data_IF_725906555482
#
_entry.id   IF_725906555482
#
_cell.length_a   1.000
_cell.length_b   1.000
_cell.length_c   1.000
_cell.angle_alpha   90.00
_cell.angle_beta   90.00
_cell.angle_gamma   90.00
#
_symmetry.space_group_name_H-M   'P 1'
#
loop_
_entity.id
_entity.type
_entity.pdbx_description
1 polymer ?
#
# COMPACT_ATOMS: atom_id res chain seq x y z
N UNK A 1 -5.95 -31.44 -35.09
CA UNK A 1 -4.83 -32.18 -34.93
C UNK A 1 -4.19 -31.21 -33.51
N UNK A 2 -4.56 -31.41 -32.34
CA UNK A 2 -3.70 -30.71 -31.43
C UNK A 2 -2.31 -31.41 -31.08
N UNK A 3 -1.13 -30.48 -31.05
CA UNK A 3 -0.03 -31.29 -30.77
C UNK A 3 -0.28 -31.47 -29.25
N UNK A 4 -0.15 -32.57 -28.48
CA UNK A 4 0.25 -32.56 -26.68
C UNK A 4 2.03 -32.12 -26.69
N UNK A 5 2.07 -31.29 -26.01
CA UNK A 5 2.92 -30.28 -25.20
C UNK A 5 3.93 -32.04 -24.63
N UNK A 6 4.96 -32.21 -25.32
CA UNK A 6 6.03 -32.91 -24.67
C UNK A 6 6.82 -32.27 -23.57
N UNK A 7 6.83 -32.95 -22.33
CA UNK A 7 7.63 -32.02 -21.30
C UNK A 7 9.41 -32.47 -21.73
N UNK A 8 9.81 -30.97 -21.03
CA UNK A 8 11.44 -31.41 -21.53
C UNK A 8 12.05 -30.92 -20.24
N UNK A 9 12.68 -31.51 -19.59
CA UNK A 9 13.31 -31.35 -18.36
C UNK A 9 12.67 -32.69 -17.15
N UNK A 10 13.33 -32.91 -16.14
CA UNK A 10 13.23 -33.05 -14.73
C UNK A 10 12.17 -31.95 -14.18
N UNK A 11 10.61 -32.46 -13.18
CA UNK A 11 10.95 -31.50 -12.22
C UNK A 11 11.51 -31.05 -11.25
N UNK A 12 11.22 -29.54 -10.95
CA UNK A 12 12.10 -29.19 -9.88
C UNK A 12 10.65 -28.75 -8.83
N UNK A 13 11.88 -29.52 -7.17
CA UNK A 13 10.93 -28.99 -6.23
C UNK A 13 11.53 -27.46 -5.52
N UNK A 14 10.93 -26.98 -5.58
CA UNK A 14 11.33 -25.77 -3.99
C UNK A 14 10.32 -25.26 -2.95
N UNK A 15 11.03 -25.10 -1.83
CA UNK A 15 10.19 -25.45 -0.91
C UNK A 15 10.75 -23.69 -0.38
N UNK A 16 10.12 -23.20 0.15
CA UNK A 16 10.18 -22.17 0.83
C UNK A 16 9.64 -21.75 1.96
N UNK A 17 10.96 -21.42 2.92
CA UNK A 17 11.03 -21.07 4.59
C UNK A 17 11.30 -19.74 4.44
N UNK A 18 10.39 -19.12 5.33
CA UNK A 18 10.71 -17.36 5.66
C UNK A 18 10.00 -16.85 7.10
N UNK A 19 10.09 -16.04 8.02
CA UNK A 19 10.13 -15.52 9.03
C UNK A 19 9.87 -13.85 8.70
N UNK A 20 8.43 -14.04 9.25
CA UNK A 20 7.99 -12.50 8.90
C UNK A 20 8.77 -11.70 10.81
N UNK A 21 9.47 -10.46 10.82
CA UNK A 21 9.53 -10.13 11.86
C UNK A 21 9.07 -8.84 11.84
N UNK A 22 8.07 -7.95 13.02
CA UNK A 22 7.66 -7.14 13.01
C UNK A 22 8.39 -6.03 13.17
N UNK A 23 8.58 -4.43 12.07
CA UNK A 23 8.85 -3.66 12.14
C UNK A 23 8.34 -2.01 12.29
N UNK A 24 6.97 -2.36 13.17
CA UNK A 24 6.39 -1.15 13.73
C UNK A 24 5.20 -1.11 13.01
N UNK A 25 4.32 0.59 13.79
CA UNK A 25 3.20 0.61 13.08
C UNK A 25 3.91 2.10 11.99
N UNK A 26 3.44 2.24 10.88
CA UNK A 26 3.47 3.13 10.10
C UNK A 26 2.35 4.44 10.58
N UNK A 27 3.08 5.58 10.50
CA UNK A 27 1.93 6.63 11.14
C UNK A 27 2.20 7.89 9.89
N UNK A 28 1.43 8.88 10.49
CA UNK A 28 1.64 9.84 9.37
C UNK A 28 2.56 11.13 10.28
N UNK A 29 3.58 11.73 9.24
CA UNK A 29 4.59 13.02 9.68
C UNK A 29 3.26 13.97 10.04
N UNK A 30 4.08 15.34 10.53
CA UNK A 30 3.47 16.52 10.68
C UNK A 30 2.74 16.87 8.97
N UNK A 31 3.63 16.58 8.26
CA UNK A 31 3.49 16.81 6.47
C UNK A 31 2.33 16.11 5.93
N UNK A 32 1.95 15.16 7.06
CA UNK A 32 0.74 14.07 6.47
C UNK A 32 1.97 12.89 5.11
N UNK A 33 2.66 12.42 5.50
CA UNK A 33 3.31 11.83 4.77
C UNK A 33 3.63 10.10 5.47
N UNK A 34 3.61 9.07 5.11
CA UNK A 34 3.88 8.21 5.88
C UNK A 34 5.33 7.86 5.87
N UNK A 35 5.23 7.54 7.65
CA UNK A 35 6.30 7.99 8.47
C UNK A 35 6.50 6.20 8.57
N UNK A 36 8.17 5.82 8.52
CA UNK A 36 8.02 4.18 9.01
C UNK A 36 9.06 4.73 10.39
N UNK A 37 9.53 3.41 10.98
CA UNK A 37 10.49 3.29 12.04
C UNK A 37 11.51 3.26 11.04
N UNK A 38 13.03 3.00 12.04
CA UNK A 38 14.19 2.67 11.49
C UNK A 38 14.18 1.43 10.69
N UNK A 39 15.33 1.57 9.35
CA UNK A 39 14.87 0.75 8.42
C UNK A 39 16.48 0.13 8.24
N UNK A 40 16.84 -0.81 8.15
CA UNK A 40 18.45 -1.18 7.21
C UNK A 40 17.95 -1.18 5.85
N UNK A 41 19.40 -0.56 5.48
CA UNK A 41 19.46 -0.71 3.67
C UNK A 41 20.00 -2.05 3.28
N UNK A 42 19.34 -2.82 3.58
CA UNK A 42 19.40 -4.35 2.85
C UNK A 42 18.26 -5.10 2.06
N UNK A 43 18.95 -5.98 1.28
CA UNK A 43 17.52 -6.61 0.74
C UNK A 43 16.44 -7.22 1.74
N UNK A 44 15.35 -7.19 0.92
CA UNK A 44 14.08 -8.37 1.97
C UNK A 44 12.84 -8.14 0.66
N UNK A 45 12.21 -8.94 1.72
CA UNK A 45 11.03 -9.10 1.41
C UNK A 45 10.16 -8.01 3.20
N UNK A 46 8.59 -7.46 2.38
CA UNK A 46 8.12 -7.01 3.26
C UNK A 46 6.22 -6.92 3.07
N UNK A 47 5.72 -6.90 4.10
CA UNK A 47 4.37 -7.12 4.09
C UNK A 47 4.12 -5.74 4.93
N UNK A 48 2.99 -4.61 4.09
CA UNK A 48 2.50 -4.39 4.62
C UNK A 48 0.95 -5.11 5.29
N UNK A 49 -0.15 -4.38 6.41
CA UNK A 49 -0.99 -5.26 6.56
C UNK A 49 -2.44 -3.96 7.38
N UNK A 50 -2.81 -3.46 6.41
CA UNK A 50 -3.60 -1.66 6.90
C UNK A 50 -5.04 -2.79 7.27
N UNK A 51 -5.41 -2.98 8.68
CA UNK A 51 -6.56 -3.04 9.25
C UNK A 51 -7.79 -2.58 8.75
N UNK A 52 -8.80 -3.59 9.01
CA UNK A 52 -10.32 -3.02 8.20
C UNK A 52 -10.32 -1.73 9.54
N UNK A 53 -10.93 -0.85 8.48
CA UNK A 53 -11.92 0.16 9.48
C UNK A 53 -13.12 -0.36 9.55
N UNK A 54 -13.58 -0.92 9.05
CA UNK A 54 -15.56 -1.71 9.50
C UNK A 54 -14.39 -3.02 9.87
N UNK A 55 -15.54 -3.82 11.11
CA UNK A 55 -15.60 -5.11 11.51
C UNK A 55 -16.20 -6.34 10.36
N UNK A 56 -16.85 -5.85 9.23
CA UNK A 56 -16.91 -6.58 8.41
C UNK A 56 -16.47 -7.06 6.86
N UNK A 57 -15.07 -5.88 7.25
CA UNK A 57 -14.35 -6.14 6.21
C UNK A 57 -12.70 -6.90 6.47
N UNK A 58 -12.43 -7.55 5.66
CA UNK A 58 -10.81 -8.44 5.83
C UNK A 58 -9.56 -7.19 5.67
N UNK A 59 -8.63 -7.21 6.38
CA UNK A 59 -7.44 -6.85 6.46
C UNK A 59 -6.85 -6.73 5.24
N UNK A 60 -6.42 -5.50 4.55
CA UNK A 60 -5.51 -5.69 3.31
C UNK A 60 -4.42 -5.56 3.49
N UNK A 61 -3.37 -7.12 2.87
CA UNK A 61 -2.10 -7.39 2.96
C UNK A 61 -1.62 -7.16 1.53
N UNK A 62 -0.46 -6.32 1.86
CA UNK A 62 0.14 -6.46 0.38
C UNK A 62 1.60 -6.84 0.42
N UNK A 63 2.12 -7.73 -0.24
CA UNK A 63 3.75 -8.12 -0.35
C UNK A 63 4.65 -7.57 -1.27
N UNK A 64 5.65 -7.50 -0.70
CA UNK A 64 6.40 -6.48 -1.87
C UNK A 64 7.90 -7.64 -1.43
N UNK A 65 8.80 -6.90 -2.53
CA UNK A 65 10.72 -7.27 -2.61
C UNK A 65 10.94 -5.99 -3.25
N UNK A 66 12.36 -5.87 -2.60
CA UNK A 66 13.41 -5.31 -2.93
C UNK A 66 14.57 -4.98 -2.61
N UNK A 67 16.01 -4.96 -3.01
CA UNK A 67 17.26 -5.32 -2.99
C UNK A 67 17.50 -4.21 -1.80
N UNK A 68 16.46 -2.93 -1.84
CA UNK A 68 17.34 -2.03 -0.29
C UNK A 68 15.85 -1.62 0.37
N UNK A 69 15.97 -2.17 1.42
CA UNK A 69 14.24 -1.91 2.41
C UNK A 69 14.07 -0.17 2.82
N UNK A 70 15.29 0.26 3.15
CA UNK A 70 15.39 1.70 3.38
C UNK A 70 14.95 1.87 2.06
N UNK A 71 15.17 2.01 1.37
CA UNK A 71 15.03 3.02 0.19
C UNK A 71 13.70 2.80 -0.74
N UNK A 72 13.26 1.80 -0.31
CA UNK A 72 11.96 1.20 -1.06
C UNK A 72 10.74 1.96 -0.16
N UNK A 73 11.15 2.03 1.20
CA UNK A 73 9.81 2.27 2.09
C UNK A 73 10.05 3.97 2.54
N UNK A 74 10.85 4.05 2.88
CA UNK A 74 11.24 5.23 3.90
C UNK A 74 11.66 6.42 2.65
N UNK A 75 11.84 5.83 1.44
CA UNK A 75 12.08 6.60 0.23
C UNK A 75 11.14 6.93 -0.49
N UNK A 76 10.95 5.62 -1.99
CA UNK A 76 10.09 5.73 -2.60
C UNK A 76 8.19 5.89 -2.04
N UNK A 77 8.29 5.02 -1.29
CA UNK A 77 6.65 5.01 -0.68
C UNK A 77 6.59 6.41 -0.06
N UNK A 78 7.00 7.04 0.40
CA UNK A 78 7.24 7.96 1.47
C UNK A 78 7.03 9.29 0.03
N UNK A 79 8.53 9.28 -0.64
CA UNK A 79 8.23 10.40 -1.37
C UNK A 79 8.11 9.75 -3.16
N UNK A 80 7.28 9.19 -3.36
CA UNK A 80 7.33 8.81 -5.21
C UNK A 80 7.68 9.76 -5.63
N UNK A 81 8.41 9.53 -6.60
CA UNK A 81 9.07 10.36 -8.12
C UNK A 81 7.51 10.05 -9.01
N UNK A 82 7.75 10.86 -9.90
CA UNK A 82 6.21 11.03 -11.03
C UNK A 82 6.45 9.98 -11.57
N UNK A 83 7.62 8.70 -12.18
CA UNK A 83 7.50 7.98 -13.28
C UNK A 83 6.92 6.61 -12.20
N UNK A 84 7.36 6.69 -10.92
CA UNK A 84 7.03 5.70 -10.03
C UNK A 84 5.75 5.40 -9.39
N UNK A 85 4.34 5.26 -10.89
CA UNK A 85 3.02 4.86 -10.46
C UNK A 85 2.81 3.82 -8.92
N UNK A 86 3.52 2.82 -9.18
CA UNK A 86 3.13 1.24 -8.14
C UNK A 86 3.33 2.45 -6.86
N UNK A 87 4.31 3.47 -6.49
CA UNK A 87 4.83 3.84 -5.11
C UNK A 87 4.00 5.35 -5.17
N UNK A 88 3.38 5.48 -6.18
CA UNK A 88 2.37 6.80 -6.09
C UNK A 88 0.75 6.02 -5.49
N UNK A 89 0.82 5.27 -6.05
CA UNK A 89 -0.32 4.31 -5.30
C UNK A 89 -0.86 4.09 -3.88
N UNK A 90 1.07 3.23 -3.83
CA UNK A 90 0.80 2.87 -2.71
C UNK A 90 1.02 3.82 -1.32
N UNK A 91 1.73 5.27 -1.44
CA UNK A 91 1.38 6.30 -0.59
C UNK A 91 0.14 7.02 -0.54
N UNK A 92 -0.44 7.02 -1.66
CA UNK A 92 -2.00 7.30 -1.74
C UNK A 92 -3.03 6.04 -0.21
N UNK A 93 -2.94 5.07 -0.78
CA UNK A 93 -3.17 4.05 -0.34
C UNK A 93 -3.01 4.14 1.34
N UNK A 94 -1.44 4.36 1.50
CA UNK A 94 -1.50 4.55 3.26
C UNK A 94 -1.79 5.84 3.65
N UNK A 95 -1.86 7.16 3.26
CA UNK A 95 -2.01 8.20 3.24
C UNK A 95 -3.24 8.42 3.99
N UNK A 96 -4.60 7.89 2.76
CA UNK A 96 -5.52 7.81 3.25
C UNK A 96 -6.21 7.00 4.25
N UNK A 97 -5.66 5.96 4.16
CA UNK A 97 -5.94 4.78 5.56
C UNK A 97 -5.46 5.45 6.44
N UNK A 98 -4.44 5.90 7.25
CA UNK A 98 -4.15 6.40 7.69
C UNK A 98 -4.91 7.81 8.52
N UNK A 99 -5.07 8.45 7.53
CA UNK A 99 -5.77 9.93 7.80
C UNK A 99 -7.17 9.64 8.65
N UNK A 100 -7.76 8.20 8.07
CA UNK A 100 -9.23 7.49 8.21
C UNK A 100 -9.14 7.29 10.05
N UNK A 101 -8.17 7.14 10.47
CA UNK A 101 -7.79 6.68 11.80
C UNK A 101 -7.30 4.98 11.96
N UNK A 102 -7.11 4.80 10.74
CA UNK A 102 -6.79 3.22 10.47
C UNK A 102 -5.37 3.03 11.28
N UNK A 103 -5.02 1.49 11.32
CA UNK A 103 -3.72 1.32 11.17
C UNK A 103 -2.88 0.76 10.47
N UNK A 104 -1.45 0.55 10.06
CA UNK A 104 -0.98 -0.30 9.16
C UNK A 104 0.16 -0.74 10.13
N UNK A 105 0.32 -2.16 10.06
CA UNK A 105 1.54 -2.79 10.83
C UNK A 105 2.65 -3.21 9.30
N UNK A 106 3.68 -3.08 9.79
CA UNK A 106 5.11 -3.60 8.84
C UNK A 106 5.63 -4.60 9.61
N UNK A 107 5.54 -5.79 8.41
CA UNK A 107 6.99 -7.34 8.92
C UNK A 107 7.77 -7.13 8.13
N UNK A 108 9.08 -7.44 8.05
CA UNK A 108 10.06 -7.59 7.44
C UNK A 108 10.77 -8.89 7.33
N UNK A 109 10.78 -9.58 6.00
CA UNK A 109 12.11 -10.74 6.16
C UNK A 109 13.41 -10.77 5.57
N UNK A 110 14.38 -10.41 6.32
CA UNK A 110 15.55 -10.25 5.23
C UNK A 110 16.32 -11.51 5.50
N UNK A 111 15.50 -12.38 5.76
CA UNK A 111 16.48 -13.95 5.88
C UNK A 111 15.77 -15.24 5.44
N UNK A 112 15.65 -15.52 4.27
CA UNK A 112 14.86 -16.71 3.48
C UNK A 112 15.63 -17.69 3.60
N UNK A 113 15.21 -19.11 4.03
CA UNK A 113 15.87 -20.29 3.93
C UNK A 113 14.89 -21.09 2.43
N UNK A 114 15.55 -22.16 1.35
CA UNK A 114 14.82 -23.10 0.39
C UNK A 114 15.64 -24.13 0.34
N UNK A 115 14.59 -24.60 0.05
CA UNK A 115 15.12 -26.62 -0.10
C UNK A 115 15.29 -26.47 -1.70
N UNK A 116 15.69 -26.46 -2.75
CA UNK A 116 15.80 -27.19 -4.48
C UNK A 116 16.13 -28.72 -4.27
N UNK A 117 14.86 -29.17 -4.75
CA UNK A 117 15.30 -30.95 -4.91
C UNK A 117 15.94 -31.82 -3.57
N UNK A 118 15.26 -31.17 -2.51
CA UNK A 118 15.79 -31.60 -1.34
C UNK A 118 17.23 -30.90 -0.26
N UNK A 119 17.67 -30.44 -1.10
CA UNK A 119 18.90 -29.43 -1.10
C UNK A 119 18.92 -27.69 -0.05
N UNK A 120 18.92 -28.44 0.83
CA UNK A 120 18.59 -26.82 2.13
C UNK A 120 19.91 -25.36 1.26
N UNK A 121 18.99 -24.33 1.62
CA UNK A 121 20.58 -23.66 1.27
C UNK A 121 19.18 -22.03 1.36
N UNK A 122 20.60 -21.62 1.68
CA UNK A 122 20.24 -19.82 2.33
C UNK A 122 19.37 -18.73 1.49
N UNK A 123 19.00 -18.47 0.65
CA UNK A 123 18.91 -17.51 -0.46
C UNK A 123 19.67 -16.12 -0.44
N UNK A 124 20.33 -15.74 -1.30
CA UNK A 124 20.80 -14.72 -1.20
C UNK A 124 19.68 -13.44 -1.80
N UNK A 125 19.14 -12.76 -1.29
CA UNK A 125 18.20 -11.34 -1.72
C UNK A 125 18.72 -10.26 -2.25
N UNK A 126 19.90 -10.66 -2.07
CA UNK A 126 20.60 -9.67 -3.41
C UNK A 126 20.41 -9.65 -4.34
N UNK A 127 19.98 -10.80 -4.93
CA UNK A 127 19.55 -11.20 -6.56
C UNK A 127 17.88 -11.28 -6.55
N UNK A 128 17.12 -10.66 -7.22
CA UNK A 128 16.12 -10.70 -7.50
C UNK A 128 15.33 -12.40 -7.80
N UNK A 129 16.19 -13.21 -8.77
CA UNK A 129 15.80 -14.36 -8.92
C UNK A 129 15.80 -15.15 -7.14
N UNK A 130 16.39 -14.79 -6.52
CA UNK A 130 16.12 -15.41 -5.30
C UNK A 130 15.07 -14.86 -4.30
N UNK A 131 14.41 -13.43 -4.70
CA UNK A 131 13.37 -12.56 -3.87
C UNK A 131 12.02 -13.11 -4.79
N UNK A 132 12.00 -13.56 -5.70
CA UNK A 132 10.76 -13.85 -6.36
C UNK A 132 10.27 -15.07 -5.98
N UNK A 133 11.00 -16.17 -5.96
CA UNK A 133 10.43 -17.14 -5.41
C UNK A 133 9.81 -16.86 -3.81
N UNK A 134 10.63 -16.29 -2.99
CA UNK A 134 10.10 -16.12 -1.58
C UNK A 134 9.22 -15.16 -1.34
N UNK A 135 9.24 -13.70 -2.01
CA UNK A 135 7.59 -13.36 -2.17
C UNK A 135 6.55 -14.06 -2.66
N UNK A 136 6.70 -15.21 -3.39
CA UNK A 136 5.50 -15.98 -4.01
C UNK A 136 4.91 -16.50 -2.99
N UNK A 137 5.69 -17.19 -2.40
CA UNK A 137 5.63 -18.39 -1.14
C UNK A 137 4.18 -17.92 0.07
N UNK A 138 4.51 -16.51 0.28
CA UNK A 138 3.57 -15.98 1.43
C UNK A 138 2.26 -15.70 0.81
N UNK A 139 2.18 -15.40 -0.71
CA UNK A 139 0.91 -15.21 -1.22
C UNK A 139 0.66 -16.21 -1.80
N UNK A 140 1.14 -17.00 -1.91
CA UNK A 140 0.51 -18.37 -2.31
C UNK A 140 -1.07 -18.81 -1.27
N UNK A 141 0.16 -18.84 -0.04
CA UNK A 141 -0.10 -19.44 1.54
C UNK A 141 -1.85 -18.30 1.92
N UNK A 142 -1.21 -17.16 1.46
CA UNK A 142 -2.51 -16.13 1.88
C UNK A 142 -3.71 -16.62 1.22
N UNK A 143 -3.08 -16.89 -0.13
CA UNK A 143 -5.03 -17.57 -1.00
C UNK A 143 -5.38 -18.23 -0.20
N UNK A 144 -3.93 -19.68 0.01
CA UNK A 144 -5.09 -20.69 0.42
C UNK A 144 -5.68 -20.83 1.82
N UNK A 145 -5.44 -19.79 2.96
CA UNK A 145 -6.04 -19.26 3.96
C UNK A 145 -7.32 -17.87 4.30
N UNK A 146 -7.78 -17.60 3.15
CA UNK A 146 -9.02 -17.08 2.67
C UNK A 146 -9.43 -15.71 4.00
N UNK A 147 -8.03 -15.25 4.80
CA UNK A 147 -8.19 -14.55 6.05
C UNK A 147 -8.02 -12.81 5.76
N UNK A 148 -7.91 -12.60 4.76
CA UNK A 148 -7.38 -11.52 4.61
C UNK A 148 -7.49 -11.46 2.64
N UNK A 149 -7.83 -9.86 2.13
CA UNK A 149 -7.53 -9.75 0.99
C UNK A 149 -6.13 -9.22 0.36
N UNK A 150 -5.65 -9.83 -0.35
CA UNK A 150 -4.11 -9.95 -0.77
C UNK A 150 -4.40 -8.82 -1.91
N UNK A 151 -3.25 -7.55 -2.29
CA UNK A 151 -3.27 -6.89 -3.14
C UNK A 151 -1.79 -7.14 -4.20
N UNK A 152 -1.74 -7.47 -4.85
CA UNK A 152 -0.71 -8.01 -5.40
C UNK A 152 -0.32 -6.32 -6.57
N UNK A 153 0.65 -6.10 -7.25
CA UNK A 153 1.44 -4.82 -7.59
C UNK A 153 0.40 -4.78 -8.87
N UNK A 154 -0.61 -5.63 -9.68
CA UNK A 154 -1.15 -6.15 -10.73
C UNK A 154 -2.49 -5.37 -10.91
N UNK A 155 -3.29 -5.75 -9.63
CA UNK A 155 -4.58 -5.34 -9.62
C UNK A 155 -5.37 -4.29 -8.99
N UNK A 156 -6.21 -3.20 -9.92
CA UNK A 156 -6.76 -1.47 -8.94
C UNK A 156 -7.26 -2.83 -7.91
N UNK A 157 -6.90 -1.55 -7.02
CA UNK A 157 -8.27 -1.50 -5.45
C UNK A 157 -9.05 -0.62 -6.31
N UNK A 158 -9.74 -1.26 -6.78
CA UNK A 158 -11.18 -0.36 -6.76
C UNK A 158 -11.95 0.25 -5.68
N UNK A 159 -11.84 1.55 -5.87
CA UNK A 159 -12.59 1.48 -3.84
C UNK A 159 -13.98 1.21 -4.60
N UNK A 160 -14.79 0.35 -3.43
CA UNK A 160 -15.94 -0.50 -3.45
C UNK A 160 -16.64 0.96 -3.17
N UNK A 161 -17.58 1.52 -4.38
CA UNK A 161 -19.03 2.64 -4.02
C UNK A 161 -19.70 2.29 -3.05
N UNK A 162 -19.34 3.33 -2.25
CA UNK A 162 -20.69 3.54 -0.72
C UNK A 162 -22.22 2.91 -1.21
N UNK A 163 -22.41 2.02 -0.59
CA UNK A 163 -23.96 2.15 -1.10
C UNK A 163 -24.62 3.29 -1.11
N UNK A 164 -25.28 3.53 -2.07
CA UNK A 164 -26.20 4.93 -2.49
C UNK A 164 -27.59 4.08 -1.77
N UNK A 165 -28.09 4.93 -0.76
CA UNK A 165 -29.40 4.93 -0.42
C UNK A 165 -29.58 6.28 -0.23
N UNK A 166 -30.51 6.82 -0.36
CA UNK A 166 -31.85 7.12 0.23
C UNK A 166 -32.31 7.81 -1.31
N UNK A 167 -33.84 7.22 -2.13
CA UNK A 167 -34.56 8.39 -2.73
C UNK A 167 -35.09 9.29 -1.55
N UNK A 168 -35.43 10.39 -1.48
CA UNK A 168 -37.11 10.53 -1.15
C UNK A 168 -37.13 12.34 -1.56
N UNK A 169 -37.70 12.56 -2.75
CA UNK A 169 -38.70 14.05 -2.78
C UNK A 169 -38.18 14.98 -3.02
N UNK A 170 -38.14 15.85 -4.11
CA UNK A 170 -38.57 17.03 -4.62
C UNK A 170 -40.13 17.02 -4.36
N UNK A 171 -40.94 18.35 -4.89
CA UNK A 171 -40.93 19.87 -4.10
C UNK A 171 -41.90 20.57 -3.97
N UNK A 172 -42.03 21.82 -3.45
CA UNK A 172 -41.71 22.72 -4.39
C UNK A 172 -41.49 24.64 -4.27
N UNK A 173 -41.30 25.22 -5.25
CA UNK A 173 -41.04 26.66 -5.12
C UNK A 173 -41.82 27.77 -4.82
N UNK A 174 -41.05 28.47 -4.29
CA UNK A 174 -41.78 29.84 -4.29
C UNK A 174 -41.37 31.42 -4.05
N UNK A 175 -41.18 31.70 -5.30
CA UNK A 175 -41.38 33.04 -5.12
C UNK A 175 -40.89 33.82 -4.14
N UNK A 176 -39.79 35.08 -4.66
CA UNK A 176 -39.81 36.82 -4.48
C UNK A 176 -39.56 37.19 -3.21
N UNK A 177 -38.58 38.38 -2.78
CA UNK A 177 -38.83 39.43 -2.94
C UNK A 177 -37.71 40.26 -2.87
N UNK A 178 -36.87 41.03 -3.60
CA UNK A 178 -36.22 42.62 -4.46
C UNK A 178 -35.63 43.03 -2.66
N UNK A 179 -34.45 43.80 -3.08
CA UNK A 179 -33.88 44.81 -3.00
C UNK A 179 -33.01 45.04 -1.06
N UNK A 180 -32.09 45.79 -1.11
CA UNK A 180 -31.55 46.79 -1.56
C UNK A 180 -30.07 47.30 -1.09
N UNK A 181 -29.20 47.98 -2.06
CA UNK A 181 -27.84 48.72 -1.58
C UNK A 181 -27.21 48.85 -0.44
N UNK A 182 -26.11 48.90 -0.14
CA UNK A 182 -25.47 50.27 0.10
C UNK A 182 -23.68 50.01 0.73
N UNK A 183 -22.60 50.10 -0.02
CA UNK A 183 -21.36 50.85 0.23
C UNK A 183 -21.08 52.25 0.58
N UNK A 184 -20.83 53.16 0.88
CA UNK A 184 -19.83 53.33 0.73
C UNK A 184 -17.85 53.84 1.72
N UNK A 185 -17.11 54.24 1.64
CA UNK A 185 -15.89 54.13 1.38
C UNK A 185 -15.00 54.92 2.28
N UNK A 186 -13.96 55.19 2.95
CA UNK A 186 -13.04 56.13 3.58
C UNK A 186 -11.96 55.31 4.06
N UNK A 187 -10.60 55.20 3.49
CA UNK A 187 -9.68 56.48 2.58
C UNK A 187 -8.80 56.77 4.38
N UNK A 188 -7.49 56.44 4.60
CA UNK A 188 -6.91 57.21 3.72
C UNK A 188 -5.62 56.80 4.77
N UNK A 189 -4.15 57.36 4.35
CA UNK A 189 -2.76 56.91 4.60
C UNK A 189 -2.35 57.69 6.02
N UNK A 190 -1.31 57.63 6.69
CA UNK A 190 0.02 57.85 7.00
C UNK A 190 1.42 57.10 7.32
N UNK A 191 2.33 57.58 6.47
CA UNK A 191 3.80 57.54 6.87
C UNK A 191 4.22 57.41 8.30
N UNK A 192 5.28 57.00 9.00
CA UNK A 192 6.97 57.64 9.12
C UNK A 192 7.40 56.86 9.06
N UNK A 193 8.97 56.85 8.79
CA UNK A 193 10.31 56.69 8.61
C UNK A 193 10.65 56.89 10.25
N UNK A 194 11.44 55.75 10.40
CA UNK A 194 12.87 55.85 10.91
C UNK A 194 13.67 55.22 11.07
#
# INVERSE_FOLDING_TARGET
>A
MGQERQLVGAPVEVRVRLQWRAAGELTLDASGKPAFGPLEAAPGLYRLELASLNEQQRPLVYFGETDNLRRRLSGNYRNPGPSQQTSARINGLLREHLARGGSVSLSLATEVDAEVDGVPQRLDLSTKAARLPAKSAPLVGARTTHASRISAESHPISAERAPEQAGIRQPPSRTGCTRSRSRPRGASAHRSRR
#
